data_IF_440914061194
#
_entry.id   IF_440914061194
#
_cell.length_a   1.000
_cell.length_b   1.000
_cell.length_c   1.000
_cell.angle_alpha   90.00
_cell.angle_beta   90.00
_cell.angle_gamma   90.00
#
_symmetry.space_group_name_H-M   'P 1'
#
loop_
_entity.id
_entity.type
_entity.pdbx_description
1 polymer ?
#
# COMPACT_ATOMS: atom_id res chain seq x y z
N UNK A 1 19.36 25.09 -65.20
CA UNK A 1 19.40 25.55 -63.70
C UNK A 1 18.58 26.12 -63.31
N UNK A 2 16.75 25.37 -63.26
CA UNK A 2 15.78 26.19 -62.36
C UNK A 2 14.97 24.98 -61.91
N UNK A 3 14.61 24.94 -61.02
CA UNK A 3 13.70 24.48 -60.17
C UNK A 3 12.48 23.81 -60.99
N UNK A 4 12.08 23.00 -60.55
CA UNK A 4 10.43 22.98 -60.16
C UNK A 4 10.00 21.32 -60.14
N UNK A 5 9.04 21.17 -58.96
CA UNK A 5 8.76 20.26 -57.87
C UNK A 5 8.04 18.85 -58.27
N UNK A 6 8.63 18.08 -57.95
CA UNK A 6 8.61 16.49 -57.78
C UNK A 6 7.88 15.97 -56.91
N UNK A 7 6.09 15.59 -56.54
CA UNK A 7 6.09 14.70 -56.05
C UNK A 7 5.86 14.05 -54.24
N UNK A 8 4.94 14.78 -54.02
CA UNK A 8 4.17 14.32 -53.11
C UNK A 8 3.66 13.29 -53.36
N UNK A 9 4.13 11.97 -52.98
CA UNK A 9 2.93 10.33 -53.70
C UNK A 9 3.33 9.63 -52.68
N UNK A 10 4.42 9.83 -52.24
CA UNK A 10 4.55 8.30 -51.55
C UNK A 10 4.75 7.91 -49.74
N UNK A 11 4.50 9.01 -48.96
CA UNK A 11 4.45 9.22 -47.62
C UNK A 11 2.84 8.83 -47.20
N UNK A 12 1.80 8.29 -48.05
CA UNK A 12 0.58 7.93 -47.40
C UNK A 12 0.04 6.61 -47.58
N UNK A 13 0.99 5.64 -47.37
CA UNK A 13 0.58 4.24 -47.55
C UNK A 13 1.29 3.49 -46.12
N UNK A 14 1.87 4.12 -45.46
CA UNK A 14 2.28 3.27 -44.55
C UNK A 14 1.56 4.35 -43.22
N UNK A 15 0.89 4.69 -43.34
CA UNK A 15 -0.25 5.77 -41.78
C UNK A 15 -1.48 4.35 -41.35
N UNK A 16 -1.50 3.88 -42.64
CA UNK A 16 -3.09 2.52 -42.10
C UNK A 16 -2.83 1.63 -41.69
N UNK A 17 -1.80 1.26 -40.98
CA UNK A 17 -1.55 -0.41 -40.66
C UNK A 17 -1.77 -0.10 -39.41
N UNK A 18 -3.03 0.08 -38.60
CA UNK A 18 -3.30 -0.13 -37.66
C UNK A 18 -2.90 -1.86 -37.27
N UNK A 19 -2.37 -1.81 -35.78
CA UNK A 19 -1.88 -2.69 -35.34
C UNK A 19 -3.25 -3.61 -34.99
N UNK A 20 -3.20 -5.08 -36.01
CA UNK A 20 -4.69 -5.86 -36.04
C UNK A 20 -4.54 -6.22 -34.04
N UNK A 21 -5.48 -6.11 -33.31
CA UNK A 21 -5.87 -6.57 -32.18
C UNK A 21 -5.99 -7.68 -32.02
N UNK A 22 -5.78 -8.84 -33.23
CA UNK A 22 -6.21 -9.97 -32.54
C UNK A 22 -5.20 -11.12 -32.16
N UNK A 23 -3.91 -10.02 -31.26
CA UNK A 23 -2.80 -10.94 -30.90
C UNK A 23 -2.63 -10.88 -28.89
N UNK A 24 -3.76 -9.96 -28.53
CA UNK A 24 -4.39 -9.87 -27.19
C UNK A 24 -4.11 -11.37 -26.16
N UNK A 25 -4.35 -12.63 -26.76
CA UNK A 25 -4.29 -13.78 -25.89
C UNK A 25 -3.14 -14.12 -25.51
N UNK A 26 -2.24 -14.19 -26.36
CA UNK A 26 -0.52 -14.39 -26.04
C UNK A 26 -0.03 -13.47 -24.18
N UNK A 27 -1.18 -12.22 -24.05
CA UNK A 27 -0.38 -11.54 -23.18
C UNK A 27 -1.42 -11.38 -21.86
N UNK A 28 -1.94 -12.67 -21.49
CA UNK A 28 -2.99 -12.99 -20.51
C UNK A 28 -2.10 -14.01 -19.29
N UNK A 29 -1.72 -13.67 -18.37
CA UNK A 29 -1.23 -14.57 -17.19
C UNK A 29 -2.69 -15.21 -16.34
N UNK A 30 -2.91 -16.55 -16.15
CA UNK A 30 -3.75 -17.09 -15.78
C UNK A 30 -3.77 -16.99 -14.19
N UNK A 31 -4.67 -16.54 -13.55
CA UNK A 31 -5.27 -15.80 -11.94
C UNK A 31 -5.34 -16.62 -11.43
N UNK A 32 -5.92 -17.84 -11.50
CA UNK A 32 -6.36 -19.09 -10.84
C UNK A 32 -5.36 -19.57 -10.23
N UNK A 33 -4.13 -19.75 -10.93
CA UNK A 33 -2.62 -20.97 -10.37
C UNK A 33 -2.84 -20.51 -8.51
N UNK A 34 -3.05 -21.36 -7.94
CA UNK A 34 -2.62 -21.63 -6.88
C UNK A 34 -0.55 -21.36 -6.70
N UNK A 35 -0.78 -20.44 -5.83
CA UNK A 35 0.85 -19.70 -5.26
C UNK A 35 1.20 -20.32 -4.60
N UNK A 36 2.66 -20.15 -4.13
CA UNK A 36 3.61 -20.64 -3.00
C UNK A 36 4.18 -19.58 -2.23
N UNK A 37 4.49 -19.52 -1.38
CA UNK A 37 5.37 -18.70 -0.42
C UNK A 37 6.13 -19.23 0.03
N UNK A 38 7.67 -18.61 0.02
CA UNK A 38 8.61 -19.04 1.22
C UNK A 38 8.16 -17.81 2.43
N UNK A 39 8.65 -18.37 3.51
CA UNK A 39 8.36 -17.51 4.60
C UNK A 39 9.97 -17.55 5.55
N UNK A 40 10.38 -16.52 6.37
CA UNK A 40 11.15 -16.07 7.43
C UNK A 40 10.25 -16.84 8.39
N UNK A 41 11.28 -18.00 9.29
CA UNK A 41 10.35 -18.65 10.57
C UNK A 41 11.62 -18.43 11.32
N UNK A 42 11.57 -18.30 12.71
CA UNK A 42 12.45 -18.72 13.82
C UNK A 42 13.25 -20.13 13.74
N UNK A 43 14.44 -20.46 13.63
CA UNK A 43 15.08 -21.68 13.86
C UNK A 43 14.74 -22.53 15.08
N UNK A 44 13.74 -23.40 15.41
CA UNK A 44 13.41 -24.14 16.51
C UNK A 44 15.07 -24.90 16.80
N UNK A 45 15.25 -24.36 18.63
CA UNK A 45 16.27 -25.06 19.24
C UNK A 45 16.26 -26.77 18.72
N UNK A 46 16.93 -27.85 17.98
CA UNK A 46 16.91 -28.83 18.39
C UNK A 46 16.74 -29.35 19.29
N UNK A 47 15.92 -30.04 19.81
CA UNK A 47 15.70 -30.91 21.24
C UNK A 47 16.84 -32.23 20.27
N UNK A 48 17.58 -32.56 20.67
CA UNK A 48 17.75 -33.34 19.98
C UNK A 48 17.59 -34.51 19.19
N UNK A 49 18.10 -34.53 18.11
CA UNK A 49 18.53 -36.04 17.35
C UNK A 49 19.27 -35.61 15.60
N UNK A 50 20.36 -36.18 15.44
CA UNK A 50 21.12 -35.92 13.80
C UNK A 50 20.99 -35.08 13.30
N UNK A 51 22.43 -34.36 13.11
CA UNK A 51 23.36 -34.19 11.87
C UNK A 51 23.19 -32.70 11.53
N UNK A 52 22.63 -32.06 12.42
CA UNK A 52 22.84 -30.37 11.82
C UNK A 52 23.01 -29.41 12.72
N UNK A 53 23.58 -28.96 12.80
CA UNK A 53 24.37 -28.35 14.60
C UNK A 53 23.26 -26.66 13.88
N UNK A 54 22.22 -26.65 14.15
CA UNK A 54 21.86 -24.96 14.35
C UNK A 54 22.15 -24.57 15.13
N UNK A 55 23.55 -23.42 14.87
CA UNK A 55 23.50 -23.06 16.42
C UNK A 55 22.48 -22.37 17.16
N UNK A 56 22.28 -22.15 18.84
CA UNK A 56 21.28 -21.85 19.48
C UNK A 56 21.05 -20.60 19.60
N UNK A 57 19.98 -20.10 19.53
CA UNK A 57 19.52 -18.40 19.09
C UNK A 57 20.05 -17.87 20.79
N UNK A 58 21.58 -17.15 20.60
CA UNK A 58 21.62 -16.49 21.64
C UNK A 58 21.29 -15.16 21.60
N UNK A 59 20.63 -14.44 23.13
CA UNK A 59 20.39 -12.96 22.48
C UNK A 59 20.77 -11.83 22.07
N UNK A 60 22.16 -11.91 21.53
CA UNK A 60 23.03 -11.81 20.57
C UNK A 60 22.83 -11.75 19.34
N UNK A 61 22.61 -13.31 18.77
CA UNK A 61 22.19 -13.56 17.45
C UNK A 61 20.97 -14.91 17.08
N UNK A 62 20.01 -14.13 16.35
CA UNK A 62 18.90 -14.81 15.95
C UNK A 62 19.57 -15.41 14.70
N UNK A 63 19.15 -16.80 14.28
CA UNK A 63 18.86 -17.48 13.44
C UNK A 63 17.55 -17.98 13.27
N UNK A 64 16.97 -17.52 11.54
CA UNK A 64 16.19 -18.07 11.04
C UNK A 64 16.47 -18.92 9.91
N UNK A 65 15.33 -19.62 9.29
CA UNK A 65 15.23 -20.45 8.33
C UNK A 65 14.07 -19.78 7.24
N UNK A 66 14.72 -19.63 5.81
CA UNK A 66 13.80 -19.77 4.75
C UNK A 66 13.03 -20.98 4.39
N UNK A 67 11.81 -21.29 4.66
CA UNK A 67 10.92 -22.26 4.31
C UNK A 67 11.18 -22.66 2.57
N UNK A 68 10.96 -24.08 2.02
CA UNK A 68 10.94 -24.55 1.03
C UNK A 68 9.81 -24.08 0.45
N UNK A 69 9.30 -24.03 -0.80
CA UNK A 69 7.87 -23.70 -1.48
C UNK A 69 7.13 -24.94 -1.04
N UNK A 70 7.58 -25.74 -0.76
CA UNK A 70 6.75 -26.99 -0.45
C UNK A 70 6.44 -26.76 0.83
N UNK A 71 6.76 -26.64 1.40
CA UNK A 71 5.99 -26.15 3.05
C UNK A 71 5.20 -24.85 3.41
N UNK A 72 4.92 -24.57 1.96
CA UNK A 72 3.86 -23.83 2.12
C UNK A 72 2.40 -23.99 2.25
N UNK A 73 1.49 -23.88 3.35
CA UNK A 73 0.28 -23.89 3.93
C UNK A 73 -0.59 -22.93 4.01
N UNK A 74 -1.47 -22.79 2.83
CA UNK A 74 -2.39 -21.84 2.74
C UNK A 74 -3.19 -21.23 3.85
N UNK A 75 -3.65 -22.18 4.68
CA UNK A 75 -4.29 -21.77 5.90
C UNK A 75 -3.63 -21.29 6.97
N UNK A 76 -1.83 -20.91 6.83
CA UNK A 76 -0.97 -20.63 7.83
C UNK A 76 -0.67 -19.60 7.69
N UNK A 77 -0.95 -18.46 9.15
CA UNK A 77 -1.03 -17.08 9.01
C UNK A 77 0.27 -16.71 9.02
N UNK A 78 0.68 -15.38 8.27
CA UNK A 78 1.96 -14.99 8.19
C UNK A 78 1.62 -13.33 8.25
N UNK A 79 2.57 -12.49 8.81
CA UNK A 79 2.74 -11.66 8.17
C UNK A 79 3.61 -11.03 7.40
N UNK A 80 2.91 -10.58 6.26
CA UNK A 80 3.37 -9.42 4.96
C UNK A 80 4.11 -8.23 5.59
N UNK A 81 5.56 -7.88 5.84
CA UNK A 81 6.14 -6.89 6.10
C UNK A 81 6.40 -5.87 4.53
N UNK A 82 5.98 -5.03 5.06
CA UNK A 82 6.04 -3.36 3.98
C UNK A 82 6.90 -2.57 4.51
N UNK A 83 8.25 -2.40 3.48
CA UNK A 83 8.92 -1.03 3.77
C UNK A 83 9.88 -0.57 2.51
N UNK A 84 10.54 0.16 2.36
CA UNK A 84 10.88 1.25 1.98
C UNK A 84 12.56 0.40 1.77
N UNK A 85 12.95 -0.10 0.43
CA UNK A 85 14.62 -1.19 0.72
C UNK A 85 15.44 0.32 0.73
N UNK A 86 15.52 1.32 0.66
CA UNK A 86 16.17 2.19 1.22
C UNK A 86 15.96 2.81 2.60
N UNK A 87 15.97 1.79 3.55
CA UNK A 87 15.28 2.28 4.97
C UNK A 87 16.54 2.91 5.44
N UNK A 88 16.36 3.96 5.46
CA UNK A 88 16.98 4.61 6.73
C UNK A 88 17.06 4.08 8.30
N UNK A 89 17.86 4.32 8.38
CA UNK A 89 18.52 3.90 9.84
C UNK A 89 17.77 4.94 10.64
N UNK A 90 16.91 4.07 11.76
CA UNK A 90 16.45 5.15 12.67
C UNK A 90 17.73 5.79 13.65
N UNK A 91 17.34 6.80 14.00
CA UNK A 91 18.41 7.71 14.99
C UNK A 91 18.77 6.78 15.96
N UNK A 92 18.21 5.69 16.78
CA UNK A 92 18.53 4.77 17.73
C UNK A 92 19.85 4.04 17.78
N UNK A 93 20.24 4.43 16.75
CA UNK A 93 22.16 3.41 15.98
C UNK A 93 23.23 4.26 17.05
N UNK A 94 22.70 5.79 16.58
CA UNK A 94 24.15 6.56 17.22
C UNK A 94 24.71 6.61 18.56
N UNK A 95 24.02 6.80 19.03
CA UNK A 95 23.87 7.22 20.92
C UNK A 95 23.91 5.98 21.61
N UNK A 96 24.94 4.93 21.87
CA UNK A 96 25.61 4.32 23.15
C UNK A 96 24.46 2.84 23.77
N UNK A 97 23.40 2.77 22.70
CA UNK A 97 22.97 1.58 23.20
C UNK A 97 22.90 0.41 22.82
N UNK A 98 22.15 -0.99 23.64
CA UNK A 98 22.65 -2.04 23.22
C UNK A 98 22.26 -2.50 21.55
N UNK A 99 23.14 -3.27 20.72
CA UNK A 99 23.30 -3.39 19.50
C UNK A 99 22.30 -4.20 18.90
N UNK A 100 21.44 -4.20 17.67
CA UNK A 100 19.90 -5.06 17.43
C UNK A 100 20.99 -6.30 17.37
N UNK A 101 20.07 -7.46 17.56
CA UNK A 101 21.16 -8.64 17.00
C UNK A 101 21.37 -8.96 15.96
N UNK A 102 22.45 -9.77 15.78
CA UNK A 102 23.28 -10.50 14.61
C UNK A 102 21.85 -11.31 14.22
N UNK A 103 21.10 -11.17 12.66
CA UNK A 103 20.41 -12.08 11.90
C UNK A 103 21.03 -12.83 10.90
N UNK A 104 21.28 -14.26 10.61
CA UNK A 104 21.71 -15.25 10.07
C UNK A 104 20.35 -16.20 9.45
N UNK A 105 20.32 -15.99 8.05
CA UNK A 105 19.02 -16.95 7.56
C UNK A 105 20.05 -18.35 6.80
N UNK A 106 19.37 -19.45 7.38
CA UNK A 106 19.27 -20.57 6.80
C UNK A 106 18.31 -20.77 5.34
N UNK A 107 19.18 -21.40 4.47
CA UNK A 107 18.34 -21.54 3.24
C UNK A 107 18.57 -23.27 2.01
N UNK A 108 18.70 -23.59 3.37
CA UNK A 108 18.69 -24.88 2.85
C UNK A 108 19.92 -25.88 2.83
N UNK A 109 20.93 -25.04 1.77
CA UNK A 109 22.16 -25.04 1.12
C UNK A 109 23.49 -25.17 2.22
N UNK A 110 23.01 -25.71 3.00
CA UNK A 110 24.55 -25.57 3.73
C UNK A 110 24.92 -24.98 4.56
N UNK A 111 24.80 -23.55 4.31
CA UNK A 111 25.36 -22.35 4.53
C UNK A 111 24.11 -20.93 4.98
N UNK A 112 24.70 -20.48 6.20
CA UNK A 112 23.89 -19.18 6.96
C UNK A 112 24.34 -18.30 6.29
N UNK A 113 23.60 -16.94 5.86
CA UNK A 113 23.56 -15.94 5.13
C UNK A 113 23.13 -14.43 5.80
N UNK A 114 23.47 -13.51 5.96
CA UNK A 114 23.14 -12.16 6.41
C UNK A 114 21.72 -12.32 5.84
N UNK A 115 20.93 -11.12 6.59
CA UNK A 115 20.26 -10.79 5.66
C UNK A 115 19.99 -9.70 4.53
N UNK A 116 19.78 -10.01 3.39
CA UNK A 116 19.23 -9.20 2.55
C UNK A 116 19.17 -7.75 2.69
N UNK A 117 17.59 -8.15 3.58
CA UNK A 117 16.95 -6.60 4.23
C UNK A 117 17.62 -6.28 5.37
N UNK A 118 16.96 -5.12 5.40
CA UNK A 118 17.84 -4.01 6.45
C UNK A 118 17.42 -4.59 8.21
N UNK A 119 18.57 -4.94 9.05
CA UNK A 119 18.39 -5.56 9.95
C UNK A 119 17.35 -5.21 10.63
N UNK A 120 17.06 -3.77 11.06
CA UNK A 120 16.89 -3.14 11.52
C UNK A 120 15.13 -3.28 11.26
N UNK A 121 14.44 -3.70 10.02
CA UNK A 121 13.24 -3.80 9.46
C UNK A 121 12.82 -5.39 9.74
N UNK A 122 13.95 -5.82 9.65
CA UNK A 122 13.69 -7.98 10.22
C UNK A 122 13.38 -7.45 11.63
N UNK A 123 14.13 -7.29 12.21
CA UNK A 123 14.43 -7.37 13.84
C UNK A 123 13.09 -6.77 14.27
N UNK A 124 12.13 -5.37 13.80
CA UNK A 124 10.98 -4.76 13.87
C UNK A 124 9.85 -5.67 13.60
N UNK A 125 10.01 -6.21 12.35
CA UNK A 125 8.42 -7.41 12.04
C UNK A 125 8.61 -8.27 12.59
N UNK A 126 9.76 -9.18 12.96
CA UNK A 126 10.20 -10.38 13.70
C UNK A 126 9.28 -9.97 15.57
N UNK A 127 9.79 -8.93 16.43
CA UNK A 127 9.13 -8.40 17.34
C UNK A 127 7.57 -8.68 17.14
N UNK A 128 7.12 -8.09 15.75
CA UNK A 128 5.38 -7.52 15.73
C UNK A 128 4.89 -8.97 15.53
N UNK A 129 6.12 -10.09 14.84
CA UNK A 129 5.37 -11.00 14.54
C UNK A 129 5.31 -12.04 16.26
N UNK A 130 6.30 -12.04 16.78
CA UNK A 130 6.23 -12.64 17.99
C UNK A 130 4.93 -12.12 19.32
N UNK A 131 4.62 -10.59 18.78
CA UNK A 131 3.36 -10.34 19.55
C UNK A 131 2.31 -10.89 19.05
N UNK A 132 2.01 -11.15 17.76
CA UNK A 132 0.84 -10.92 17.28
C UNK A 132 0.31 -12.66 16.91
N UNK A 133 1.68 -13.53 16.72
CA UNK A 133 1.20 -14.88 16.14
C UNK A 133 1.81 -16.27 17.06
N UNK A 134 1.49 -16.79 17.32
CA UNK A 134 1.43 -17.77 18.37
C UNK A 134 3.05 -18.76 17.71
N UNK A 135 3.41 -18.81 16.20
CA UNK A 135 4.38 -19.52 15.46
C UNK A 135 4.48 -17.90 14.40
N UNK A 136 6.07 -17.16 14.76
CA UNK A 136 6.27 -16.06 13.94
C UNK A 136 6.62 -16.43 12.38
N UNK A 137 5.85 -15.79 11.78
CA UNK A 137 6.49 -16.64 10.05
C UNK A 137 6.41 -14.83 9.41
N UNK A 138 6.99 -14.36 8.88
CA UNK A 138 7.70 -13.60 8.04
C UNK A 138 7.46 -13.58 6.46
N UNK A 139 6.91 -13.34 5.91
CA UNK A 139 7.22 -12.67 4.36
C UNK A 139 8.02 -11.49 3.95
N UNK A 140 8.95 -11.11 3.52
CA UNK A 140 9.80 -10.19 3.38
C UNK A 140 10.13 -10.04 2.14
N UNK A 141 9.73 -9.30 0.83
CA UNK A 141 10.07 -9.35 -0.56
C UNK A 141 11.22 -9.63 -1.14
N UNK A 142 12.56 -9.04 -0.07
CA UNK A 142 13.84 -9.13 -0.53
C UNK A 142 14.40 -10.65 -0.25
N UNK A 143 13.49 -10.97 0.87
CA UNK A 143 14.11 -12.52 1.34
C UNK A 143 13.38 -13.65 0.75
N UNK A 144 11.82 -13.82 0.54
CA UNK A 144 10.98 -14.85 0.07
C UNK A 144 11.04 -15.06 -1.21
N UNK A 145 11.34 -14.09 -1.96
CA UNK A 145 11.34 -13.76 -3.31
C UNK A 145 13.06 -14.15 -4.31
N UNK A 146 13.01 -14.86 -4.76
CA UNK A 146 14.73 -15.20 -5.55
C UNK A 146 15.08 -14.16 -6.57
N UNK A 147 15.37 -13.04 -5.79
CA UNK A 147 15.45 -11.83 -7.12
C UNK A 147 16.48 -12.31 -8.32
N UNK A 148 17.47 -13.71 -8.32
CA UNK A 148 17.79 -13.87 -9.32
C UNK A 148 17.28 -14.56 -10.32
N UNK A 149 15.98 -15.26 -9.86
CA UNK A 149 15.22 -15.88 -10.99
C UNK A 149 14.21 -15.17 -11.79
N UNK A 150 14.10 -14.85 -12.50
CA UNK A 150 13.23 -14.06 -12.94
C UNK A 150 11.89 -14.24 -13.63
N UNK A 151 11.06 -15.87 -13.31
CA UNK A 151 10.27 -16.48 -12.96
C UNK A 151 9.61 -16.31 -11.93
N UNK A 152 10.60 -16.18 -11.01
CA UNK A 152 9.91 -16.46 -9.48
C UNK A 152 9.45 -14.75 -9.14
N UNK A 153 10.62 -13.61 -9.98
CA UNK A 153 10.15 -12.45 -9.80
C UNK A 153 8.90 -12.59 -10.49
N UNK A 154 8.52 -12.50 -11.85
CA UNK A 154 7.38 -11.89 -11.88
C UNK A 154 6.34 -12.75 -11.88
N UNK A 155 6.37 -14.18 -11.16
CA UNK A 155 5.61 -14.70 -10.48
C UNK A 155 4.98 -14.20 -9.13
N UNK A 156 5.60 -13.84 -8.76
CA UNK A 156 5.47 -12.98 -7.01
C UNK A 156 5.00 -11.05 -7.83
N UNK A 157 5.41 -11.05 -8.09
CA UNK A 157 5.23 -9.25 -8.91
C UNK A 157 3.52 -9.48 -9.36
N UNK A 158 3.40 -10.47 -9.91
CA UNK A 158 1.54 -10.55 -10.42
C UNK A 158 0.86 -10.81 -9.26
N UNK A 159 1.04 -11.40 -8.47
CA UNK A 159 0.70 -11.86 -7.21
C UNK A 159 0.46 -11.49 -6.08
N UNK A 160 1.48 -10.10 -5.76
CA UNK A 160 1.69 -9.28 -4.77
C UNK A 160 0.48 -9.20 -4.05
N UNK A 161 -0.80 -8.33 -4.77
CA UNK A 161 -1.92 -8.33 -4.10
C UNK A 161 -2.48 -9.14 -3.27
N UNK A 162 -2.71 -10.56 -3.52
CA UNK A 162 -3.08 -11.79 -2.46
C UNK A 162 -1.80 -12.03 -1.48
N UNK A 163 -0.71 -11.68 -1.53
CA UNK A 163 0.34 -11.68 -0.84
C UNK A 163 -0.35 -10.82 0.49
N UNK A 164 -0.53 -9.74 0.30
CA UNK A 164 -0.79 -8.63 1.41
C UNK A 164 -2.37 -9.10 1.80
N UNK A 165 -2.98 -9.40 0.81
CA UNK A 165 -4.56 -9.22 1.21
C UNK A 165 -4.45 -10.79 1.95
N UNK A 166 -4.13 -11.67 2.00
CA UNK A 166 -4.34 -13.11 2.36
C UNK A 166 -3.48 -13.54 3.79
N UNK A 167 -2.78 -12.28 3.88
CA UNK A 167 -1.54 -12.21 5.25
C UNK A 167 -2.73 -11.91 6.61
N UNK A 168 -2.21 -12.60 7.62
CA UNK A 168 -2.91 -12.42 8.82
C UNK A 168 -2.63 -10.88 9.19
N UNK A 169 -1.75 -10.19 8.91
CA UNK A 169 -1.44 -8.68 8.56
C UNK A 169 -0.31 -8.64 7.95
N UNK A 170 -0.52 -7.02 7.24
CA UNK A 170 0.31 -6.33 6.91
C UNK A 170 1.15 -5.33 7.63
N UNK A 171 2.26 -5.48 7.73
CA UNK A 171 2.74 -4.64 9.02
C UNK A 171 3.61 -3.12 7.60
N UNK A 172 3.46 -2.30 7.75
CA UNK A 172 4.50 -1.12 7.73
C UNK A 172 5.32 -0.30 8.61
N UNK A 173 6.77 -0.97 8.54
CA UNK A 173 7.91 -0.46 8.95
C UNK A 173 8.63 0.92 8.67
N UNK A 174 8.10 1.91 9.50
CA UNK A 174 8.72 3.41 8.81
C UNK A 174 9.39 3.63 10.07
N UNK A 175 10.87 4.62 8.74
CA UNK A 175 11.83 4.81 9.45
C UNK A 175 11.87 6.42 10.15
N UNK A 176 11.12 7.20 10.06
CA UNK A 176 10.61 8.25 10.83
C UNK A 176 10.36 8.34 12.02
N UNK A 177 11.45 8.32 12.75
CA UNK A 177 11.50 8.06 14.36
C UNK A 177 10.57 9.52 15.15
N UNK A 178 9.67 9.32 16.00
CA UNK A 178 9.11 10.61 16.70
C UNK A 178 9.91 10.86 18.16
N UNK A 179 10.62 11.53 18.40
CA UNK A 179 11.67 11.80 19.40
C UNK A 179 10.84 12.78 20.37
N UNK A 180 9.91 13.45 20.35
CA UNK A 180 9.35 14.17 20.84
C UNK A 180 8.21 13.63 21.75
N UNK A 181 8.26 14.03 23.18
CA UNK A 181 7.27 13.24 24.38
C UNK A 181 6.19 14.15 24.11
N UNK A 182 5.89 15.28 24.08
CA UNK A 182 4.90 15.78 23.60
C UNK A 182 4.05 15.80 22.38
N UNK A 183 4.77 14.77 21.39
CA UNK A 183 3.98 14.67 20.15
C UNK A 183 3.32 12.97 20.29
N UNK A 184 4.45 12.57 21.41
CA UNK A 184 3.24 10.96 21.60
C UNK A 184 2.34 10.97 22.71
N UNK A 185 2.33 11.90 23.67
CA UNK A 185 1.57 12.53 24.44
C UNK A 185 0.15 12.47 23.86
N UNK A 186 -0.19 13.40 23.10
CA UNK A 186 -0.67 13.91 22.05
C UNK A 186 -1.19 13.01 21.31
N UNK A 187 -0.62 12.14 20.80
CA UNK A 187 -1.60 10.97 19.48
C UNK A 187 -2.30 10.02 21.10
N UNK A 188 -1.24 10.14 22.19
CA UNK A 188 -2.20 9.19 23.27
C UNK A 188 -3.49 9.53 23.74
N UNK A 189 -3.15 10.52 24.12
CA UNK A 189 -4.76 11.52 24.02
C UNK A 189 -5.74 11.91 23.06
N UNK A 190 -4.85 11.82 21.78
CA UNK A 190 -6.20 12.02 21.01
C UNK A 190 -6.83 10.10 20.46
N UNK A 191 -6.18 9.54 20.35
CA UNK A 191 -6.43 8.15 20.01
C UNK A 191 -6.92 7.60 21.59
N UNK A 192 -6.97 7.64 22.40
CA UNK A 192 -7.80 7.06 23.86
C UNK A 192 -8.78 8.27 24.24
N UNK A 193 -9.07 9.25 23.48
CA UNK A 193 -10.50 9.92 23.93
C UNK A 193 -11.71 9.40 23.59
N UNK A 194 -12.40 9.04 24.35
CA UNK A 194 -13.40 8.46 24.89
C UNK A 194 -14.38 9.33 25.41
N UNK A 195 -15.72 9.98 25.19
CA UNK A 195 -16.36 10.79 26.00
C UNK A 195 -17.09 9.83 27.19
N UNK A 196 -16.93 8.81 27.36
CA UNK A 196 -17.91 7.85 27.97
C UNK A 196 -19.10 7.87 27.86
N UNK A 197 -19.58 8.61 26.51
CA UNK A 197 -20.83 8.78 26.27
C UNK A 197 -21.50 8.88 24.95
N UNK A 198 -22.57 8.06 24.69
CA UNK A 198 -22.70 7.34 23.34
C UNK A 198 -23.81 9.12 22.72
N UNK A 199 -23.09 10.07 23.19
CA UNK A 199 -23.18 11.70 23.01
C UNK A 199 -22.02 12.14 22.24
N UNK A 200 -22.29 13.21 21.01
CA UNK A 200 -21.52 13.45 19.95
C UNK A 200 -20.68 14.61 20.52
N UNK A 201 -19.33 14.60 20.36
CA UNK A 201 -18.61 15.30 20.77
C UNK A 201 -18.64 16.96 20.62
N UNK A 202 -19.02 17.83 20.94
CA UNK A 202 -19.52 19.33 21.08
C UNK A 202 -17.72 19.91 20.75
N UNK A 203 -17.93 20.80 20.18
CA UNK A 203 -17.07 21.83 19.95
C UNK A 203 -15.77 22.14 21.12
N UNK A 204 -16.67 22.53 22.38
CA UNK A 204 -16.53 22.57 24.17
C UNK A 204 -15.47 21.42 24.44
N UNK A 205 -15.76 20.67 23.79
CA UNK A 205 -15.39 19.53 24.29
C UNK A 205 -13.42 19.20 24.30
N UNK A 206 -13.56 19.54 22.71
CA UNK A 206 -12.15 19.92 21.98
C UNK A 206 -11.55 21.00 22.59
N UNK A 207 -12.26 21.66 23.12
CA UNK A 207 -11.62 22.74 24.08
C UNK A 207 -10.83 22.15 25.52
N UNK A 208 -11.58 21.30 25.84
CA UNK A 208 -10.61 20.20 26.95
C UNK A 208 -9.73 19.76 26.69
N UNK A 209 -9.15 19.24 25.69
CA UNK A 209 -7.95 18.38 24.92
C UNK A 209 -7.07 19.62 25.11
N UNK A 210 -6.08 19.03 26.38
CA UNK A 210 -5.32 20.55 26.42
C UNK A 210 -3.98 19.16 26.94
N UNK A 211 -3.11 19.68 26.49
CA UNK A 211 -1.54 19.22 27.02
C UNK A 211 -1.19 20.48 27.87
N UNK A 212 -0.53 20.20 29.17
CA UNK A 212 0.42 21.25 30.11
C UNK A 212 1.92 21.73 29.07
N UNK A 213 1.56 22.95 29.03
CA UNK A 213 3.13 22.95 28.60
C UNK A 213 4.55 23.22 29.57
N UNK A 214 5.40 23.76 29.83
CA UNK A 214 6.86 23.97 30.30
C UNK A 214 6.63 24.90 31.41
N UNK A 215 5.32 25.70 31.16
CA UNK A 215 4.93 26.36 32.62
C UNK A 215 3.74 25.87 32.93
N UNK A 216 3.16 25.07 33.07
CA UNK A 216 1.89 24.07 33.59
C UNK A 216 0.79 24.81 33.05
N UNK A 217 1.11 25.65 31.92
CA UNK A 217 -0.41 26.10 31.05
C UNK A 217 -1.10 25.41 30.16
N UNK A 218 -2.10 25.11 29.87
CA UNK A 218 -3.57 24.10 29.14
C UNK A 218 -3.19 24.47 27.97
N UNK A 219 -2.85 23.50 26.94
CA UNK A 219 -2.83 24.18 25.54
C UNK A 219 -3.34 22.74 24.30
N UNK A 220 -4.14 22.96 24.00
CA UNK A 220 -5.09 22.65 22.48
C UNK A 220 -3.45 21.47 21.87
N UNK A 221 -4.71 20.42 21.88
CA UNK A 221 -3.52 19.35 21.90
C UNK A 221 -3.40 18.85 20.04
N UNK A 222 -4.51 19.54 19.36
CA UNK A 222 -4.70 20.10 18.08
C UNK A 222 -3.22 19.61 16.55
N UNK A 223 -2.52 20.77 17.33
CA UNK A 223 -1.64 21.32 16.85
C UNK A 223 -0.74 20.33 17.16
N UNK A 224 -0.21 19.48 18.21
CA UNK A 224 0.55 18.42 18.15
C UNK A 224 -0.01 17.28 18.04
N UNK A 225 -1.16 17.08 17.11
CA UNK A 225 -1.53 15.65 17.04
C UNK A 225 -1.32 15.87 15.79
N UNK A 226 -1.60 17.29 14.42
CA UNK A 226 -1.03 17.37 13.71
C UNK A 226 0.07 17.43 12.88
N UNK A 227 1.03 17.82 13.89
CA UNK A 227 2.30 17.67 14.30
C UNK A 227 3.09 16.32 13.91
N UNK A 228 2.02 15.63 14.82
CA UNK A 228 2.79 14.17 14.56
C UNK A 228 2.40 12.94 13.48
N UNK A 229 1.13 13.36 12.99
CA UNK A 229 0.63 12.61 11.34
C UNK A 229 1.62 13.29 10.48
N UNK A 230 1.37 14.68 10.63
CA UNK A 230 2.43 15.09 9.69
C UNK A 230 3.95 14.74 9.59
N UNK A 231 4.71 14.54 10.87
CA UNK A 231 5.89 13.94 10.73
C UNK A 231 5.80 12.35 10.45
N UNK A 232 4.76 11.71 10.52
CA UNK A 232 5.16 10.15 10.53
C UNK A 232 4.34 10.22 8.66
N UNK A 233 3.83 11.14 8.48
CA UNK A 233 3.29 11.16 6.67
C UNK A 233 4.71 11.39 5.68
N UNK A 234 5.52 12.30 6.26
CA UNK A 234 6.67 12.23 5.26
C UNK A 234 7.63 11.53 5.10
N UNK A 235 7.91 10.19 5.88
CA UNK A 235 8.35 8.64 6.02
C UNK A 235 7.77 8.39 4.15
N UNK A 236 8.94 8.04 3.71
CA UNK A 236 9.00 7.63 2.32
C UNK A 236 8.05 6.41 1.83
N UNK A 237 7.92 5.52 2.75
CA UNK A 237 6.65 4.97 2.61
C UNK A 237 5.46 5.47 2.25
N UNK A 238 4.89 6.70 2.59
CA UNK A 238 4.00 7.03 2.26
C UNK A 238 3.57 7.57 0.89
N UNK A 239 5.15 7.65 0.09
CA UNK A 239 4.96 8.14 -1.34
C UNK A 239 5.55 6.83 -2.35
N UNK A 240 6.20 6.43 -2.10
CA UNK A 240 6.59 4.96 -2.58
C UNK A 240 5.20 4.28 -3.40
N UNK A 241 5.81 4.30 -4.74
CA UNK A 241 3.88 3.29 -5.54
C UNK A 241 3.62 1.97 -4.90
N UNK A 242 5.22 1.18 -4.79
CA UNK A 242 5.02 -0.34 -4.20
C UNK A 242 4.11 -0.60 -2.83
N UNK A 243 4.57 0.47 -2.28
CA UNK A 243 3.60 0.39 -0.30
C UNK A 243 2.28 0.90 -1.13
N UNK A 244 2.14 1.80 -1.70
CA UNK A 244 0.57 2.23 -2.16
C UNK A 244 -0.28 0.46 -2.43
N UNK A 245 -0.15 0.09 -3.25
CA UNK A 245 -0.26 -1.21 -3.38
C UNK A 245 -0.18 -2.48 -2.13
N UNK A 246 0.83 -2.25 -1.34
CA UNK A 246 0.47 -2.65 0.27
C UNK A 246 -0.32 -2.56 1.01
N UNK A 247 -0.50 -1.32 1.30
CA UNK A 247 -1.36 -0.15 1.70
C UNK A 247 -2.86 -0.43 1.67
N UNK A 248 -3.04 -0.69 0.17
CA UNK A 248 -4.91 -0.76 -0.18
C UNK A 248 -5.32 -2.52 -0.61
N UNK A 249 -3.86 -2.88 -0.48
CA UNK A 249 -4.47 -4.61 -0.55
C UNK A 249 -4.00 -5.73 0.83
N UNK A 250 -3.78 -4.72 1.66
CA UNK A 250 -3.40 -5.47 2.89
C UNK A 250 -5.00 -5.51 3.90
N UNK A 251 -5.36 -6.83 4.59
CA UNK A 251 -6.41 -6.50 5.03
C UNK A 251 -6.75 -6.36 6.47
N UNK A 252 -5.37 -6.39 7.09
CA UNK A 252 -5.07 -5.77 8.20
C UNK A 252 -3.85 -5.03 8.57
N UNK A 253 -3.36 -3.90 8.27
CA UNK A 253 -2.68 -2.81 8.23
C UNK A 253 -2.48 -2.37 9.28
N UNK A 254 -0.70 -2.30 10.01
CA UNK A 254 -0.24 -2.08 10.98
C UNK A 254 0.69 -1.41 10.91
N UNK A 255 1.16 0.05 11.24
CA UNK A 255 2.24 1.27 11.67
C UNK A 255 3.17 0.56 12.97
N UNK A 256 4.24 0.44 12.23
CA UNK A 256 5.44 0.45 13.03
C UNK A 256 5.80 1.60 13.41
N UNK A 257 5.82 2.59 14.54
CA UNK A 257 6.45 3.77 14.37
C UNK A 257 7.42 4.06 15.23
N UNK A 258 8.89 4.49 15.09
CA UNK A 258 10.00 4.13 16.19
C UNK A 258 10.03 5.38 17.12
N UNK A 259 9.86 5.23 17.62
CA UNK A 259 10.30 6.13 19.21
C UNK A 259 11.89 6.60 19.73
N UNK A 260 11.87 7.33 20.16
CA UNK A 260 13.18 7.81 20.98
C UNK A 260 13.30 7.04 21.92
N UNK A 261 14.27 6.41 22.60
CA UNK A 261 14.38 5.75 23.38
C UNK A 261 13.99 6.38 25.24
N UNK A 262 14.28 7.85 25.35
CA UNK A 262 14.09 8.90 26.22
C UNK A 262 11.97 8.53 26.14
N UNK A 263 11.30 8.57 24.96
CA UNK A 263 9.99 8.42 24.89
C UNK A 263 8.84 7.43 25.84
N UNK A 264 8.51 7.88 26.89
CA UNK A 264 7.55 6.99 27.60
C UNK A 264 5.77 6.91 27.03
N UNK A 265 5.69 5.68 26.74
CA UNK A 265 4.34 5.05 25.92
C UNK A 265 3.25 5.23 27.14
N UNK A 266 2.28 5.67 27.04
CA UNK A 266 1.06 5.32 28.65
C UNK A 266 0.16 4.36 28.04
N UNK A 267 -0.49 4.26 26.85
CA UNK A 267 -1.55 3.49 26.80
C UNK A 267 -2.01 2.96 25.11
N UNK A 268 -0.71 3.98 24.29
CA UNK A 268 -0.26 3.41 23.08
C UNK A 268 0.18 1.78 23.24
N UNK A 269 -0.26 1.17 22.06
CA UNK A 269 0.16 -0.55 22.14
C UNK A 269 1.99 -0.06 21.61
N UNK A 270 3.13 -0.54 22.34
CA UNK A 270 3.77 -0.85 21.82
C UNK A 270 4.19 -1.99 21.53
N UNK A 271 5.32 -2.10 20.57
CA UNK A 271 5.76 -3.32 19.93
C UNK A 271 7.46 -3.24 19.73
N UNK A 272 8.03 -4.00 20.58
CA UNK A 272 9.44 -3.57 20.81
C UNK A 272 9.60 -2.39 21.62
N UNK A 273 10.47 -1.54 20.28
CA UNK A 273 10.60 -0.24 20.25
C UNK A 273 10.03 0.88 19.82
N UNK A 274 8.64 0.39 19.44
CA UNK A 274 8.21 0.99 18.44
C UNK A 274 6.59 1.08 18.97
N UNK A 275 5.76 2.67 18.11
CA UNK A 275 4.12 2.59 18.41
C UNK A 275 3.69 1.79 17.51
N UNK A 276 2.57 0.61 17.83
CA UNK A 276 1.97 -0.01 16.79
C UNK A 276 0.74 0.33 16.84
N UNK A 277 0.20 0.86 15.30
CA UNK A 277 -1.23 1.79 14.76
C UNK A 277 -1.87 1.19 14.09
N UNK A 278 -3.04 0.03 14.14
CA UNK A 278 -3.74 -0.16 13.51
C UNK A 278 -4.58 1.23 12.64
N UNK A 279 -4.25 0.25 10.79
CA UNK A 279 -5.13 1.11 10.13
C UNK A 279 -6.19 1.70 10.29
N UNK A 280 -7.49 0.34 10.62
CA UNK A 280 -8.72 0.99 10.47
C UNK A 280 -8.83 1.23 11.69
N UNK A 281 -8.30 1.30 12.76
CA UNK A 281 -8.03 2.31 14.29
C UNK A 281 -8.58 3.57 14.14
N UNK A 282 -7.24 3.96 13.10
CA UNK A 282 -6.71 5.43 12.74
C UNK A 282 -7.84 6.18 12.08
N UNK A 283 -8.77 5.00 11.30
CA UNK A 283 -9.65 5.28 9.99
C UNK A 283 -11.01 5.51 10.67
N UNK A 284 -11.25 4.60 11.88
CA UNK A 284 -12.30 5.11 12.66
C UNK A 284 -12.45 6.05 13.65
N UNK A 285 -11.06 6.51 14.24
CA UNK A 285 -11.14 7.67 14.52
C UNK A 285 -11.25 8.88 13.86
N UNK A 286 -10.91 8.87 12.34
CA UNK A 286 -11.07 9.78 11.86
C UNK A 286 -12.39 9.92 11.52
N UNK A 287 -13.39 9.33 10.99
CA UNK A 287 -14.56 9.39 10.88
C UNK A 287 -15.64 10.04 12.13
N UNK A 288 -15.32 9.51 13.34
CA UNK A 288 -16.05 10.36 14.46
C UNK A 288 -15.21 11.51 14.95
N UNK A 289 -14.28 12.04 14.05
CA UNK A 289 -13.80 13.56 14.33
C UNK A 289 -14.33 14.19 13.00
N UNK A 290 -14.60 13.99 11.95
CA UNK A 290 -14.85 14.43 10.25
C UNK A 290 -16.61 15.03 11.14
N UNK A 291 -17.05 13.96 10.98
CA UNK A 291 -18.76 14.53 11.29
C UNK A 291 -19.44 15.58 12.48
N UNK A 292 -17.91 16.30 12.87
CA UNK A 292 -18.40 16.95 14.12
C UNK A 292 -17.70 18.39 14.09
N UNK A 293 -16.72 18.56 13.88
CA UNK A 293 -16.06 19.35 13.43
C UNK A 293 -14.76 20.13 12.78
N UNK A 294 -15.04 20.07 11.64
CA UNK A 294 -14.39 20.06 10.01
C UNK A 294 -13.97 21.01 9.92
N UNK A 295 -14.44 22.28 10.44
CA UNK A 295 -13.46 23.65 9.99
C UNK A 295 -12.31 24.01 11.02
N UNK A 296 -12.14 22.99 12.50
CA UNK A 296 -10.96 23.07 13.34
C UNK A 296 -10.22 22.11 13.06
N UNK A 297 -11.07 21.16 12.39
CA UNK A 297 -9.94 19.86 12.12
C UNK A 297 -9.74 19.54 11.06
N UNK A 298 -10.05 20.47 9.83
CA UNK A 298 -9.59 20.09 8.00
C UNK A 298 -8.42 19.72 8.37
N UNK A 299 -7.41 20.39 8.83
CA UNK A 299 -5.77 20.15 8.64
C UNK A 299 -5.72 18.82 8.88
N UNK A 300 -6.16 18.28 9.87
CA UNK A 300 -5.77 17.20 10.37
C UNK A 300 -6.73 16.01 9.49
N UNK A 301 -8.10 16.12 9.25
CA UNK A 301 -8.83 15.59 8.41
C UNK A 301 -8.12 15.33 7.20
N UNK A 302 -7.77 16.59 6.48
CA UNK A 302 -7.34 15.89 5.23
C UNK A 302 -5.90 15.03 5.35
N UNK A 303 -4.70 14.95 6.17
CA UNK A 303 -4.13 14.27 6.09
C UNK A 303 -4.28 12.86 6.66
N UNK A 304 -5.44 12.28 7.35
CA UNK A 304 -5.98 11.07 7.96
C UNK A 304 -6.71 10.70 6.90
N UNK A 305 -7.42 11.35 5.78
CA UNK A 305 -8.02 10.58 4.53
C UNK A 305 -6.92 10.33 3.79
N UNK A 306 -5.68 11.76 3.46
CA UNK A 306 -4.94 10.74 2.22
C UNK A 306 -4.05 9.84 2.59
N UNK A 307 -3.58 9.74 3.77
CA UNK A 307 -2.67 8.86 4.28
C UNK A 307 -3.11 7.10 5.03
N UNK A 308 -4.12 7.17 5.49
CA UNK A 308 -5.09 6.56 6.76
C UNK A 308 -6.27 6.12 6.18
N UNK A 309 -6.91 6.64 5.08
CA UNK A 309 -8.54 6.22 4.58
C UNK A 309 -7.89 4.57 4.07
N UNK A 310 -9.11 3.72 4.02
CA UNK A 310 -9.61 2.54 3.59
C UNK A 310 -9.63 2.76 2.01
N UNK A 311 -9.34 2.41 0.75
CA UNK A 311 -10.05 2.50 -0.31
C UNK A 311 -11.50 2.30 -0.51
N UNK A 312 -12.11 2.96 -1.62
CA UNK A 312 -13.66 3.16 -1.90
C UNK A 312 -13.73 1.82 -1.68
N UNK A 313 -13.35 0.56 -1.85
CA UNK A 313 -14.06 -1.08 -2.64
C UNK A 313 -13.73 -1.44 -1.38
N UNK A 314 -13.38 -0.86 0.05
CA UNK A 314 -13.38 -1.84 1.59
C UNK A 314 -15.43 -2.05 1.85
N UNK A 315 -15.87 -2.71 1.55
CA UNK A 315 -17.24 -2.99 2.61
C UNK A 315 -17.17 -2.37 3.77
N UNK A 316 -15.90 -2.53 4.03
CA UNK A 316 -16.13 -1.97 5.52
C UNK A 316 -16.05 -0.15 5.54
N UNK A 317 -16.53 0.26 4.29
CA UNK A 317 -15.87 1.75 4.06
C UNK A 317 -17.16 2.49 3.86
N UNK A 318 -18.48 2.07 4.34
CA UNK A 318 -19.63 2.55 4.23
C UNK A 318 -19.77 3.58 5.52
N UNK A 319 -19.50 4.84 5.06
CA UNK A 319 -19.87 5.96 5.96
C UNK A 319 -21.35 6.49 6.14
N UNK A 320 -21.75 6.87 7.77
CA UNK A 320 -23.10 7.33 7.29
C UNK A 320 -23.38 8.55 6.94
N UNK A 321 -24.16 8.32 6.10
CA UNK A 321 -24.48 9.76 5.07
C UNK A 321 -25.24 10.93 5.46
N UNK A 322 -24.42 12.10 5.53
CA UNK A 322 -25.19 13.08 6.54
C UNK A 322 -25.48 14.10 5.60
N UNK A 323 -26.63 14.63 6.18
CA UNK A 323 -27.93 15.51 5.89
C UNK A 323 -27.30 16.83 5.22
N UNK A 324 -26.06 17.61 6.07
CA UNK A 324 -26.25 19.25 5.83
C UNK A 324 -24.42 19.54 5.47
N UNK A 325 -23.99 18.43 4.80
CA UNK A 325 -23.21 19.30 4.32
C UNK A 325 -22.91 18.48 3.10
N UNK A 326 -22.90 18.50 1.77
CA UNK A 326 -22.37 17.70 0.33
C UNK A 326 -21.01 18.10 0.51
N UNK A 327 -20.27 16.38 1.40
CA UNK A 327 -18.97 16.64 1.55
C UNK A 327 -18.39 16.33 0.12
N UNK A 328 -17.95 17.95 0.02
CA UNK A 328 -16.52 18.04 -1.34
C UNK A 328 -15.94 16.78 -1.30
N UNK A 329 -16.08 15.88 -0.55
CA UNK A 329 -15.51 14.54 -1.32
C UNK A 329 -15.94 13.85 -1.94
N UNK A 330 -15.61 13.64 -3.31
CA UNK A 330 -16.75 12.72 -4.05
C UNK A 330 -17.20 11.38 -3.68
N UNK A 331 -17.55 11.18 -3.04
CA UNK A 331 -17.89 9.73 -2.00
C UNK A 331 -19.28 9.82 -2.33
N UNK A 332 -20.12 10.03 -3.80
CA UNK A 332 -21.60 9.34 -3.56
C UNK A 332 -21.30 7.97 -3.63
N UNK A 333 -22.42 7.51 -2.97
CA UNK A 333 -22.53 5.83 -2.67
C UNK A 333 -22.86 5.90 -4.11
N UNK A 334 -22.67 6.15 -5.30
CA UNK A 334 -22.66 5.13 -6.67
C UNK A 334 -21.88 5.37 -7.10
N UNK A 335 -20.66 4.97 -6.89
CA UNK A 335 -18.92 4.92 -7.30
C UNK A 335 -19.17 4.14 -8.52
N UNK A 336 -19.19 4.65 -9.50
CA UNK A 336 -18.69 3.81 -11.04
C UNK A 336 -17.81 3.21 -11.29
N UNK A 337 -17.63 1.88 -12.08
CA UNK A 337 -16.10 1.52 -12.36
C UNK A 337 -15.15 2.60 -13.34
N UNK A 338 -15.37 3.74 -13.36
CA UNK A 338 -14.35 4.43 -14.12
C UNK A 338 -14.34 5.41 -13.14
N UNK A 339 -15.48 6.11 -12.01
CA UNK A 339 -14.63 7.01 -11.04
C UNK A 339 -13.78 6.41 -9.93
N UNK A 340 -13.95 5.12 -9.89
CA UNK A 340 -13.10 4.30 -9.52
C UNK A 340 -11.85 3.91 -9.69
N UNK A 341 -11.73 3.95 -11.15
CA UNK A 341 -10.59 4.15 -11.76
C UNK A 341 -9.46 5.50 -11.74
N UNK A 342 -10.85 6.78 -11.90
CA UNK A 342 -9.83 7.74 -11.76
C UNK A 342 -9.60 8.36 -10.20
N UNK A 343 -9.86 8.13 -9.52
CA UNK A 343 -9.44 7.79 -7.95
C UNK A 343 -8.14 7.53 -7.44
N UNK A 344 -8.07 6.06 -8.30
CA UNK A 344 -7.01 5.14 -7.85
C UNK A 344 -6.09 5.84 -8.80
N UNK A 345 -6.16 6.47 -10.33
CA UNK A 345 -4.93 7.09 -10.98
C UNK A 345 -4.62 8.33 -10.07
N UNK A 346 -5.49 9.36 -9.34
CA UNK A 346 -5.29 10.51 -8.85
C UNK A 346 -4.29 9.93 -7.65
N UNK A 347 -4.61 9.29 -7.20
CA UNK A 347 -3.84 8.89 -5.83
C UNK A 347 -2.03 8.69 -6.52
N UNK A 348 -2.08 7.32 -7.49
CA UNK A 348 -0.94 7.36 -8.03
C UNK A 348 -0.17 8.32 -8.38
N UNK A 349 -0.69 9.43 -9.18
CA UNK A 349 0.26 10.04 -9.78
C UNK A 349 0.73 11.11 -8.79
N UNK A 350 0.52 10.70 -7.00
CA UNK A 350 1.16 11.52 -6.04
C UNK A 350 2.35 10.42 -5.66
N UNK A 351 2.76 9.52 -6.16
CA UNK A 351 3.37 8.62 -5.37
C UNK A 351 4.89 8.34 -6.75
N UNK A 352 5.68 8.21 -5.84
CA UNK A 352 7.15 8.10 -6.47
C UNK A 352 7.42 6.52 -7.23
N UNK A 353 7.49 6.85 -8.55
CA UNK A 353 7.76 5.87 -9.22
C UNK A 353 7.82 5.93 -10.66
N UNK A 354 8.69 6.06 -11.30
CA UNK A 354 9.04 6.37 -12.68
C UNK A 354 8.61 5.05 -13.72
N UNK A 355 8.85 3.66 -13.36
CA UNK A 355 8.34 2.71 -14.12
C UNK A 355 7.21 2.31 -14.42
N UNK A 356 7.00 2.62 -15.75
CA UNK A 356 5.46 2.22 -16.36
C UNK A 356 4.90 1.17 -16.33
N UNK A 357 5.73 -0.36 -16.19
CA UNK A 357 4.96 -1.52 -15.72
C UNK A 357 4.63 -1.70 -14.46
N UNK A 358 5.53 -1.28 -13.33
CA UNK A 358 5.02 -1.05 -12.12
C UNK A 358 3.83 -0.78 -11.60
N UNK A 359 3.62 0.63 -12.62
CA UNK A 359 2.41 1.16 -11.80
C UNK A 359 1.31 0.47 -12.86
N UNK A 360 1.15 -0.07 -13.77
CA UNK A 360 0.21 -0.10 -14.39
C UNK A 360 -0.32 -1.92 -13.52
N UNK A 361 1.08 -2.55 -13.18
CA UNK A 361 0.25 -3.82 -12.34
C UNK A 361 -0.06 -2.98 -10.78
N UNK A 362 0.96 -1.94 -10.30
CA UNK A 362 0.18 -2.13 -9.00
C UNK A 362 -1.36 -1.35 -9.04
N UNK A 363 -1.53 -0.64 -10.30
CA UNK A 363 -3.19 0.09 -10.79
C UNK A 363 -3.95 -1.21 -10.96
N UNK A 364 -3.69 -2.47 -11.81
CA UNK A 364 -4.60 -3.23 -11.66
C UNK A 364 -4.80 -4.10 -10.68
N UNK A 365 -3.86 -4.21 -9.34
CA UNK A 365 -3.97 -4.46 -8.17
C UNK A 365 -4.81 -3.95 -7.05
N UNK A 366 -4.69 -2.65 -7.21
CA UNK A 366 -5.45 -2.27 -6.22
C UNK A 366 -6.82 -2.09 -6.93
N UNK A 367 -7.30 -1.85 -7.72
CA UNK A 367 -8.52 -2.34 -8.68
C UNK A 367 -9.22 -3.19 -8.76
N UNK A 368 -8.07 -4.54 -8.42
CA UNK A 368 -8.74 -5.97 -8.28
C UNK A 368 -9.07 -6.26 -9.47
N UNK A 369 -8.57 -5.64 -10.87
CA UNK A 369 -9.35 -5.92 -11.98
C UNK A 369 -8.56 -7.92 -12.11
N UNK A 370 -9.70 -8.48 -13.25
CA UNK A 370 -9.60 -9.62 -13.23
C UNK A 370 -7.86 -10.06 -15.23
N UNK A 371 -7.85 -9.43 -15.49
CA UNK A 371 -7.44 -9.45 -16.01
C UNK A 371 -5.91 -8.41 -16.14
N UNK A 372 -5.05 -9.01 -16.30
CA UNK A 372 -3.85 -7.98 -16.29
C UNK A 372 -3.22 -7.77 -18.04
N UNK A 373 -2.30 -7.04 -17.62
CA UNK A 373 -0.93 -6.22 -18.82
C UNK A 373 0.26 -7.56 -18.45
N UNK A 374 0.75 -7.91 -19.40
CA UNK A 374 2.30 -8.25 -18.80
C UNK A 374 2.77 -7.04 -19.09
N UNK A 375 3.74 -6.98 -17.51
CA UNK A 375 4.70 -5.46 -17.13
C UNK A 375 5.63 -5.97 -17.60
N UNK A 376 6.51 -6.73 -18.77
CA UNK A 376 7.80 -7.10 -19.27
C UNK A 376 7.91 -6.52 -20.42
N UNK A 377 6.37 -6.77 -21.25
CA UNK A 377 6.43 -6.18 -22.48
C UNK A 377 5.69 -4.73 -23.19
N UNK A 378 5.23 -3.96 -21.28
CA UNK A 378 4.45 -2.54 -21.62
C UNK A 378 6.13 -1.31 -21.61
N UNK A 379 7.31 -2.35 -20.89
CA UNK A 379 8.30 -1.20 -20.72
C UNK A 379 9.65 -0.92 -21.89
N UNK A 380 8.56 -0.50 -23.10
CA UNK A 380 8.87 -0.46 -24.32
C UNK A 380 8.85 1.48 -25.29
N UNK A 381 9.20 1.98 -25.70
CA UNK A 381 8.89 3.56 -25.84
C UNK A 381 7.62 3.96 -26.61
N UNK A 382 7.06 2.72 -27.38
CA UNK A 382 5.64 3.03 -27.82
C UNK A 382 4.67 3.00 -27.17
N UNK A 383 4.54 2.96 -25.93
CA UNK A 383 3.17 2.80 -24.89
C UNK A 383 3.38 3.71 -23.83
N UNK A 384 3.03 4.47 -24.22
CA UNK A 384 2.25 5.57 -22.89
C UNK A 384 1.51 5.00 -21.47
N UNK A 385 2.36 5.32 -20.64
CA UNK A 385 1.30 5.01 -19.41
C UNK A 385 -0.04 5.06 -19.61
N UNK A 386 -0.22 6.64 -19.99
CA UNK A 386 -2.24 6.84 -19.79
C UNK A 386 -2.53 5.60 -21.17
N UNK A 387 -1.38 5.41 -22.10
CA UNK A 387 -2.17 4.38 -23.33
C UNK A 387 -2.48 2.76 -22.54
N UNK A 388 -1.65 2.73 -21.72
CA UNK A 388 -1.72 0.90 -21.14
C UNK A 388 -2.84 1.31 -20.05
N UNK A 389 -3.19 2.65 -19.29
CA UNK A 389 -4.33 2.18 -18.49
C UNK A 389 -5.72 1.92 -18.76
N UNK A 390 -6.13 3.10 -19.70
CA UNK A 390 -6.81 3.15 -20.57
C UNK A 390 -7.16 1.70 -21.12
N UNK A 391 -6.32 1.10 -22.01
CA UNK A 391 -6.75 -0.40 -22.36
C UNK A 391 -6.99 -0.89 -20.94
N UNK A 392 -6.06 -1.41 -20.19
CA UNK A 392 -6.57 -2.19 -18.86
C UNK A 392 -8.08 -1.57 -18.64
N UNK A 393 -8.42 -0.09 -18.50
CA UNK A 393 -10.12 -0.07 -17.84
C UNK A 393 -10.75 -0.76 -18.73
N UNK A 394 -11.13 -0.60 -20.20
CA UNK A 394 -11.65 -0.94 -20.99
C UNK A 394 -11.90 -2.13 -21.08
N UNK A 395 -10.57 -3.23 -21.01
CA UNK A 395 -10.25 -4.88 -21.06
C UNK A 395 -11.24 -5.37 -19.90
N UNK A 396 -11.11 -4.35 -18.56
CA UNK A 396 -11.62 -5.21 -17.17
C UNK A 396 -13.16 -4.42 -17.25
N UNK A 397 -13.83 -3.89 -17.99
CA UNK A 397 -15.29 -3.24 -18.16
C UNK A 397 -15.89 -3.85 -18.88
N UNK A 398 -15.35 -4.62 -19.68
CA UNK A 398 -16.67 -5.77 -20.33
C UNK A 398 -17.14 -4.74 -21.87
N UNK A 399 -16.25 -3.61 -22.16
CA UNK A 399 -16.28 -3.18 -23.04
C UNK A 399 -16.56 -3.94 -24.72
N UNK A 400 -15.41 -4.34 -24.49
CA UNK A 400 -14.84 -4.90 -25.55
C UNK A 400 -16.08 -6.39 -26.36
N UNK A 401 -16.12 -6.82 -25.34
CA UNK A 401 -17.40 -8.08 -25.38
C UNK A 401 -18.98 -7.27 -25.68
N UNK A 402 -19.43 -6.21 -25.58
CA UNK A 402 -20.63 -5.77 -26.08
C UNK A 402 -20.34 -4.56 -27.06
N UNK A 403 -18.94 -4.01 -27.62
CA UNK A 403 -19.03 -3.30 -28.83
C UNK A 403 -17.68 -3.93 -30.00
N UNK A 404 -18.22 -4.05 -31.25
CA UNK A 404 -17.21 -4.46 -32.08
C UNK A 404 -16.54 -2.92 -31.87
N UNK A 405 -15.30 -2.20 -32.06
CA UNK A 405 -14.61 -1.68 -32.35
C UNK A 405 -14.49 -0.64 -33.17
N UNK A 406 -16.19 0.33 -33.27
CA UNK A 406 -16.56 1.64 -33.39
C UNK A 406 -16.02 2.11 -32.95
N UNK A 407 -15.03 2.67 -32.44
CA UNK A 407 -14.24 4.09 -32.29
C UNK A 407 -14.87 4.96 -33.33
N UNK A 408 -15.96 5.79 -32.67
CA UNK A 408 -17.31 6.92 -33.54
C UNK A 408 -16.18 8.41 -33.60
N UNK A 409 -15.86 8.42 -34.68
CA UNK A 409 -14.83 9.41 -34.92
C UNK A 409 -15.30 10.79 -33.78
N UNK A 410 -16.58 10.90 -33.42
CA UNK A 410 -17.31 11.62 -32.24
C UNK A 410 -16.46 12.53 -31.09
N UNK A 411 -15.69 10.92 -30.40
CA UNK A 411 -15.29 10.88 -29.30
C UNK A 411 -13.97 11.70 -28.68
N UNK A 412 -13.10 11.93 -29.80
CA UNK A 412 -12.01 13.08 -29.43
C UNK A 412 -10.86 12.53 -28.73
N UNK A 413 -11.14 11.33 -28.19
CA UNK A 413 -10.38 10.60 -27.15
C UNK A 413 -8.56 11.24 -27.35
N UNK A 414 -8.26 11.12 -28.74
CA UNK A 414 -6.87 11.61 -28.83
C UNK A 414 -6.25 12.61 -28.55
N UNK A 415 -7.35 13.64 -28.61
CA UNK A 415 -6.95 14.91 -28.01
C UNK A 415 -7.59 15.42 -26.44
N UNK A 416 -7.47 14.16 -25.96
CA UNK A 416 -7.99 14.12 -24.22
C UNK A 416 -7.18 14.15 -23.21
N UNK A 417 -7.48 14.12 -22.42
CA UNK A 417 -5.93 13.75 -21.05
C UNK A 417 -6.84 12.41 -20.55
N UNK A 418 -6.05 11.42 -19.77
CA UNK A 418 -6.67 10.51 -19.58
C UNK A 418 -7.57 10.60 -18.49
N UNK A 419 -7.88 11.84 -17.91
CA UNK A 419 -8.65 12.02 -16.76
C UNK A 419 -10.02 12.52 -17.26
N UNK A 420 -9.79 13.69 -18.66
CA UNK A 420 -10.93 13.76 -19.41
C UNK A 420 -11.72 12.64 -19.94
N UNK A 421 -10.71 11.73 -20.47
CA UNK A 421 -11.66 10.43 -21.25
C UNK A 421 -12.01 9.85 -19.80
N UNK A 422 -11.64 9.50 -18.80
CA UNK A 422 -11.95 8.81 -17.80
C UNK A 422 -13.27 9.01 -16.93
N UNK A 423 -13.33 10.44 -17.38
CA UNK A 423 -14.61 11.15 -16.93
C UNK A 423 -15.70 11.23 -17.43
N UNK A 424 -15.62 11.26 -18.98
CA UNK A 424 -16.42 11.29 -20.39
C UNK A 424 -16.86 9.65 -20.04
N UNK A 425 -16.40 8.43 -20.02
CA UNK A 425 -16.10 7.48 -19.77
C UNK A 425 -17.59 6.73 -18.76
N UNK A 426 -17.26 7.73 -17.53
CA UNK A 426 -18.16 7.62 -16.63
C UNK A 426 -19.50 8.40 -16.70
N UNK A 427 -19.58 9.22 -17.61
CA UNK A 427 -20.78 9.73 -17.90
C UNK A 427 -21.61 9.34 -18.86
N UNK A 428 -20.72 8.75 -19.33
CA UNK A 428 -21.68 8.04 -20.89
C UNK A 428 -22.18 6.25 -19.76
N UNK A 429 -21.57 5.49 -19.25
CA UNK A 429 -21.53 4.82 -18.21
C UNK A 429 -23.10 5.27 -17.21
N UNK A 430 -22.91 6.31 -17.11
CA UNK A 430 -24.20 6.26 -16.27
C UNK A 430 -25.24 6.57 -17.11
N UNK A 431 -25.27 7.03 -18.01
CA UNK A 431 -26.11 7.69 -19.25
C UNK A 431 -26.89 6.46 -19.91
N UNK A 432 -25.87 5.09 -20.07
CA UNK A 432 -26.22 3.58 -20.32
C UNK A 432 -26.53 2.58 -19.32
N UNK A 433 -26.63 3.12 -18.37
CA UNK A 433 -27.23 2.02 -16.78
C UNK A 433 -25.98 1.14 -17.36
N UNK A 434 -24.78 1.72 -17.12
CA UNK A 434 -23.36 0.40 -17.26
C UNK A 434 -23.81 -0.19 -16.06
N UNK A 435 -24.06 -1.43 -15.40
CA UNK A 435 -24.01 -1.79 -14.41
C UNK A 435 -22.31 -2.73 -14.37
N UNK A 436 -21.60 -2.41 -13.35
CA UNK A 436 -20.65 -3.01 -13.06
C UNK A 436 -20.50 -4.86 -13.63
N UNK A 437 -19.69 -5.29 -13.94
CA UNK A 437 -19.11 -6.59 -14.32
C UNK A 437 -19.06 -7.26 -13.29
N UNK A 438 -20.49 -8.46 -13.69
CA UNK A 438 -20.65 -9.38 -12.25
C UNK A 438 -19.06 -10.22 -11.73
N UNK A 439 -19.29 -10.24 -10.60
CA UNK A 439 -17.76 -10.53 -9.95
C UNK A 439 -17.88 -12.09 -10.36
N UNK A 440 -17.51 -12.83 -11.25
CA UNK A 440 -17.03 -14.06 -11.74
C UNK A 440 -15.80 -14.35 -10.53
#
# INVERSE_FOLDING_TARGET
MVDEPGSMGAFQAEANSFPRFSRFNDFTHDYAKPFRLRHLVPCEIPTSTTGCHTPPNTGKQIHLRLTDLSEYVHSQPYIAVSYTWDHAKSHKLEDGYDPLPEYYIWTGASTYRPAKCHVEVLHRAMCFAAAKLPQPRLWIDQECIDQDNPDDLESHLQIMHKIYSESAFTVAVLSSTILAQRLVDALDIFLHWDLGTNRTPRREDFALLTLTDRKNHPVSILGPVQRAFNYVTQDRWFRRTWTFQEKHCGSRVHFLIPVGTTVQLKRLERVGSDICLEKLFLFRRLCRWSDHSWDTTRGLALILESHFALPPYSPQAVLPTHPQAPIKTGINSNQTFFGNIQKTHQIMETCDNLVVSDRIAIFASVNKFPARLKSTLLNHERYSYSTCILVLALKNSGWFVSHPLELRPSWGLLKKTLEETLANLEDYSKAHNWMNPDPY
#
